data_IF_463995557036
#
_entry.id   IF_463995557036
#
_cell.length_a   1.000
_cell.length_b   1.000
_cell.length_c   1.000
_cell.angle_alpha   90.00
_cell.angle_beta   90.00
_cell.angle_gamma   90.00
#
_symmetry.space_group_name_H-M   'P 1'
#
loop_
_entity.id
_entity.type
_entity.pdbx_description
1 polymer ?
#
# COMPACT_ATOMS: atom_id res chain seq x y z
N UNK A 1 45.13 60.76 5.84
CA UNK A 1 44.10 59.85 6.41
C UNK A 1 43.28 59.05 5.45
N UNK A 2 42.20 59.67 3.97
CA UNK A 2 41.54 59.20 3.62
C UNK A 2 42.14 58.04 2.25
N UNK A 3 43.19 57.72 2.02
CA UNK A 3 43.82 56.79 1.57
C UNK A 3 44.20 55.13 2.41
N UNK A 4 44.53 55.85 3.79
CA UNK A 4 44.94 54.22 4.82
C UNK A 4 42.93 53.84 4.91
N UNK A 5 42.31 54.52 4.77
CA UNK A 5 40.45 53.99 4.80
C UNK A 5 40.40 53.50 3.94
N UNK A 6 40.76 53.88 2.55
CA UNK A 6 40.36 53.32 1.36
C UNK A 6 41.08 51.96 1.00
N UNK A 7 42.29 51.64 1.71
CA UNK A 7 43.31 50.63 1.42
C UNK A 7 42.78 49.62 2.69
N UNK A 8 42.08 49.70 3.82
CA UNK A 8 41.79 49.20 5.00
C UNK A 8 40.13 48.48 4.22
N UNK A 9 39.57 49.60 3.75
CA UNK A 9 37.92 49.38 2.85
C UNK A 9 38.22 48.00 2.00
N UNK A 10 39.75 47.89 0.95
CA UNK A 10 39.62 47.19 0.01
C UNK A 10 40.25 45.83 0.38
N UNK A 11 40.90 45.86 1.48
CA UNK A 11 41.58 44.66 2.27
C UNK A 11 40.62 43.47 3.23
N UNK A 12 39.56 44.29 3.55
CA UNK A 12 37.61 43.83 4.11
C UNK A 12 37.38 43.28 2.93
N UNK A 13 37.43 44.13 1.98
CA UNK A 13 36.19 43.46 0.65
C UNK A 13 36.72 42.12 0.26
N UNK A 14 38.47 42.37 -0.03
CA UNK A 14 38.92 41.26 -0.48
C UNK A 14 38.99 39.92 0.05
N UNK A 15 38.93 40.10 2.00
CA UNK A 15 39.27 38.29 2.50
C UNK A 15 37.42 38.12 2.96
N UNK A 16 36.75 39.34 2.79
CA UNK A 16 35.09 38.89 2.91
C UNK A 16 35.08 38.10 1.54
N UNK A 17 35.80 38.05 0.29
CA UNK A 17 35.18 37.79 -0.87
C UNK A 17 35.87 36.18 -0.98
N UNK A 18 37.20 36.24 -0.45
CA UNK A 18 37.97 34.65 -0.48
C UNK A 18 36.47 33.54 0.48
N UNK A 19 36.31 34.39 1.68
CA UNK A 19 35.04 33.49 2.87
C UNK A 19 34.02 33.10 2.26
N UNK A 20 33.76 33.77 1.27
CA UNK A 20 32.35 33.20 0.30
C UNK A 20 32.62 32.15 -0.76
N UNK A 21 33.76 32.30 -1.37
CA UNK A 21 34.40 31.32 -2.28
C UNK A 21 34.66 30.11 -1.67
N UNK A 22 35.45 29.99 -0.21
CA UNK A 22 35.61 28.76 0.30
C UNK A 22 34.33 28.00 0.57
N UNK A 23 33.59 27.78 -0.19
CA UNK A 23 32.58 26.82 0.21
C UNK A 23 33.36 25.54 0.19
N UNK A 24 33.18 24.97 1.41
CA UNK A 24 34.04 23.63 1.65
C UNK A 24 33.27 22.97 0.81
N UNK A 25 33.48 21.82 -0.50
CA UNK A 25 32.99 20.67 -0.83
C UNK A 25 33.14 19.89 -0.18
N UNK A 26 32.19 19.86 0.85
CA UNK A 26 32.14 18.79 1.95
C UNK A 26 31.05 17.93 0.47
N UNK A 27 32.02 16.79 0.09
CA UNK A 27 30.95 15.82 -0.69
C UNK A 27 30.24 15.08 0.24
N UNK A 28 29.27 15.11 0.88
CA UNK A 28 28.23 14.01 2.00
C UNK A 28 28.56 13.16 0.76
N UNK A 29 29.21 11.78 1.69
CA UNK A 29 29.14 10.63 1.06
C UNK A 29 27.37 10.04 0.72
N UNK A 30 26.81 9.76 -0.38
CA UNK A 30 25.50 9.16 -0.51
C UNK A 30 25.57 8.19 0.17
N UNK A 31 24.27 7.81 0.88
CA UNK A 31 23.93 6.85 2.24
C UNK A 31 24.22 5.51 1.05
N UNK A 32 24.90 4.00 1.63
CA UNK A 32 24.80 3.19 1.18
C UNK A 32 22.84 2.68 0.41
N UNK A 33 22.99 2.09 -0.41
CA UNK A 33 21.78 1.80 -1.26
C UNK A 33 21.44 0.48 -0.25
N UNK A 34 19.91 0.95 0.32
CA UNK A 34 19.41 -0.04 0.32
C UNK A 34 19.29 -1.13 0.35
N UNK A 35 19.51 -2.24 0.89
CA UNK A 35 18.89 -4.01 0.60
C UNK A 35 17.66 -4.05 -0.59
N UNK A 36 17.44 -4.94 -1.08
CA UNK A 36 16.48 -5.07 -1.64
C UNK A 36 15.58 -5.76 -1.17
N UNK A 37 14.22 -5.62 -1.11
CA UNK A 37 13.28 -5.86 0.02
C UNK A 37 12.40 -7.51 -0.58
N UNK A 38 12.78 -8.11 0.24
CA UNK A 38 11.57 -9.33 0.49
C UNK A 38 10.36 -9.13 -0.50
N UNK A 39 10.02 -9.95 -1.85
CA UNK A 39 8.79 -10.46 -2.17
C UNK A 39 8.56 -11.50 -1.10
N UNK A 40 6.80 -10.49 -0.84
CA UNK A 40 5.93 -11.85 -0.13
C UNK A 40 4.64 -11.31 -0.68
N UNK A 41 3.95 -12.82 -1.20
CA UNK A 41 2.95 -12.44 -1.82
C UNK A 41 1.87 -13.38 -1.45
N UNK A 42 0.91 -12.95 -1.33
CA UNK A 42 -0.02 -13.82 -0.91
C UNK A 42 -1.27 -13.75 -1.58
N UNK A 43 -1.46 -15.41 -1.88
CA UNK A 43 -2.55 -15.47 -2.65
C UNK A 43 -4.04 -16.21 -1.99
N UNK A 44 -5.32 -15.66 -1.91
CA UNK A 44 -6.27 -16.32 -0.96
C UNK A 44 -7.51 -16.15 -1.72
N UNK A 45 -8.46 -16.93 -1.27
CA UNK A 45 -10.02 -16.59 -1.49
C UNK A 45 -10.84 -15.70 -0.68
N UNK A 46 -11.37 -14.94 -0.76
CA UNK A 46 -12.24 -13.84 -0.05
C UNK A 46 -13.54 -14.80 1.50
N UNK A 47 -13.63 -16.16 0.45
CA UNK A 47 -15.05 -16.89 1.45
C UNK A 47 -14.28 -17.75 1.87
N UNK A 48 -12.95 -18.32 2.04
CA UNK A 48 -12.34 -19.28 2.41
C UNK A 48 -11.88 -19.22 3.82
N UNK A 49 -12.52 -19.78 5.03
CA UNK A 49 -11.99 -19.54 6.32
C UNK A 49 -10.43 -19.39 6.68
N UNK A 50 -9.89 -20.25 6.05
CA UNK A 50 -8.09 -20.57 6.29
C UNK A 50 -7.69 -18.91 6.40
N UNK A 51 -7.96 -18.83 4.75
CA UNK A 51 -7.79 -16.96 4.53
C UNK A 51 -7.90 -16.11 4.85
N UNK A 52 -9.18 -16.09 5.77
CA UNK A 52 -9.72 -14.86 6.57
C UNK A 52 -9.05 -15.13 7.70
N UNK A 53 -8.74 -16.55 8.78
CA UNK A 53 -8.13 -16.30 10.09
C UNK A 53 -6.67 -16.24 9.40
N UNK A 54 -5.74 -16.23 8.42
CA UNK A 54 -4.88 -16.19 8.29
C UNK A 54 -4.12 -14.67 7.91
N UNK A 55 -5.32 -13.51 7.44
CA UNK A 55 -5.09 -12.69 7.13
C UNK A 55 -5.56 -11.34 8.43
N UNK A 56 -6.74 -11.78 9.27
CA UNK A 56 -6.81 -11.25 10.54
C UNK A 56 -6.17 -11.72 11.70
N UNK A 57 -5.20 -12.57 11.41
CA UNK A 57 -4.80 -12.73 12.74
C UNK A 57 -2.75 -13.03 12.06
N UNK A 58 -2.68 -13.64 11.40
CA UNK A 58 -1.05 -13.85 11.21
C UNK A 58 -0.38 -12.34 10.79
N UNK A 59 -1.44 -12.28 9.02
CA UNK A 59 -1.11 -11.30 8.38
C UNK A 59 -0.88 -9.96 8.55
N UNK A 60 -1.70 -9.40 9.67
CA UNK A 60 -2.19 -8.15 10.38
C UNK A 60 -0.71 -8.16 10.98
N UNK A 61 -0.43 -8.69 11.89
CA UNK A 61 1.29 -8.82 12.11
C UNK A 61 2.29 -7.85 11.56
N UNK A 62 2.47 -8.16 10.22
CA UNK A 62 3.45 -7.48 9.40
C UNK A 62 3.02 -5.69 9.01
N UNK A 63 2.28 -5.70 9.77
CA UNK A 63 1.74 -4.14 9.46
C UNK A 63 1.67 -3.43 10.97
N UNK A 64 1.74 -4.28 11.97
CA UNK A 64 2.37 -4.37 13.26
C UNK A 64 3.66 -3.66 13.62
N UNK A 65 4.35 -4.52 13.07
CA UNK A 65 5.79 -4.17 13.06
C UNK A 65 6.47 -3.65 12.58
N UNK A 66 8.20 -3.48 11.73
CA UNK A 66 9.19 -2.55 10.84
C UNK A 66 8.90 -3.84 10.06
N UNK A 67 8.34 -5.21 9.74
CA UNK A 67 8.61 -6.06 8.57
C UNK A 67 7.75 -5.60 7.09
N UNK A 68 6.47 -4.71 7.17
CA UNK A 68 7.03 -3.76 6.32
C UNK A 68 7.20 -2.65 5.93
N UNK A 69 8.64 -2.82 6.66
CA UNK A 69 9.61 -1.71 5.68
C UNK A 69 10.62 -2.30 5.20
N UNK A 70 10.68 -3.90 5.36
CA UNK A 70 11.75 -4.82 4.64
C UNK A 70 11.02 -5.87 3.41
N UNK A 71 9.54 -5.38 3.64
CA UNK A 71 8.93 -6.63 2.52
C UNK A 71 8.34 -6.08 1.46
N UNK A 72 8.47 -6.25 0.23
CA UNK A 72 7.01 -6.17 -1.01
C UNK A 72 6.06 -6.93 -0.84
N UNK A 73 5.24 -6.56 -0.18
CA UNK A 73 3.56 -7.14 -0.34
C UNK A 73 2.66 -7.17 -1.15
N UNK A 74 2.12 -8.14 -1.40
CA UNK A 74 1.40 -7.79 -2.71
C UNK A 74 0.55 -9.12 -2.31
N UNK A 75 -1.22 -8.91 -2.45
CA UNK A 75 -2.57 -9.42 -1.83
C UNK A 75 -2.61 -9.81 -3.65
N UNK A 76 -2.86 -10.96 -3.84
CA UNK A 76 -3.86 -11.66 -5.50
C UNK A 76 -5.03 -12.50 -4.71
N UNK A 77 -6.16 -11.43 -4.83
CA UNK A 77 -7.77 -12.77 -4.96
C UNK A 77 -7.59 -13.48 -5.44
N UNK A 78 -7.34 -14.37 -5.51
CA UNK A 78 -7.95 -15.73 -7.05
C UNK A 78 -7.82 -17.20 -6.28
N UNK A 79 -6.79 -17.26 -5.38
CA UNK A 79 -6.55 -19.28 -4.67
C UNK A 79 -6.77 -20.00 -5.56
N UNK A 80 -8.10 -20.59 -5.45
CA UNK A 80 -8.43 -21.93 -6.19
C UNK A 80 -9.47 -21.18 -7.20
N UNK A 81 -9.61 -20.50 -7.64
CA UNK A 81 -10.76 -19.68 -8.44
C UNK A 81 -10.13 -20.43 -10.17
N UNK A 82 -11.17 -21.05 -10.77
CA UNK A 82 -10.53 -21.17 -12.27
C UNK A 82 -11.12 -20.84 -13.11
N UNK A 83 -10.56 -20.35 -14.58
CA UNK A 83 -11.16 -20.44 -15.97
C UNK A 83 -11.81 -21.64 -16.57
N UNK A 84 -12.60 -21.70 -16.32
CA UNK A 84 -13.89 -22.87 -17.25
C UNK A 84 -14.27 -21.91 -18.30
N UNK A 85 -14.27 -22.05 -19.76
CA UNK A 85 -14.19 -21.89 -20.89
C UNK A 85 -14.89 -20.48 -21.11
N UNK A 86 -13.96 -19.65 -20.57
CA UNK A 86 -13.80 -18.03 -20.23
C UNK A 86 -14.37 -17.30 -18.96
N UNK A 87 -15.35 -18.43 -18.35
CA UNK A 87 -16.05 -18.01 -17.53
C UNK A 87 -15.04 -18.39 -15.77
N UNK A 88 -15.05 -17.17 -15.18
CA UNK A 88 -14.47 -17.54 -13.54
C UNK A 88 -15.39 -18.44 -12.51
N UNK A 89 -14.95 -19.17 -12.60
CA UNK A 89 -15.35 -20.28 -11.37
C UNK A 89 -14.79 -20.65 -10.09
N UNK A 90 -15.19 -20.23 -8.70
CA UNK A 90 -14.30 -19.83 -7.35
C UNK A 90 -15.15 -21.01 -6.67
N UNK A 91 -14.54 -21.28 -5.37
CA UNK A 91 -14.93 -22.88 -5.12
C UNK A 91 -15.93 -22.67 -3.97
N UNK A 92 -16.17 -21.07 -3.04
CA UNK A 92 -17.52 -21.09 -2.51
C UNK A 92 -18.13 -20.24 -3.23
N UNK A 93 -18.38 -20.61 -4.54
CA UNK A 93 -19.43 -19.80 -5.52
C UNK A 93 -19.52 -18.65 -5.63
N UNK A 94 -20.79 -18.33 -6.59
CA UNK A 94 -20.53 -17.03 -6.93
C UNK A 94 -20.08 -15.72 -6.35
N UNK A 95 -20.27 -15.62 -4.80
CA UNK A 95 -20.28 -14.58 -4.38
C UNK A 95 -18.41 -14.13 -3.41
N UNK A 96 -17.48 -15.36 -3.77
CA UNK A 96 -16.60 -15.52 -3.61
C UNK A 96 -15.97 -14.86 -4.91
N UNK A 97 -16.26 -15.59 -5.89
CA UNK A 97 -15.92 -14.43 -6.84
C UNK A 97 -16.10 -12.70 -7.37
N UNK A 98 -17.55 -12.82 -6.65
CA UNK A 98 -17.91 -11.23 -6.71
C UNK A 98 -16.65 -10.81 -6.00
N UNK A 99 -16.45 -10.87 -4.59
CA UNK A 99 -15.70 -10.33 -3.49
C UNK A 99 -14.10 -10.58 -3.77
N UNK A 100 -13.69 -11.54 -4.36
CA UNK A 100 -12.56 -11.22 -4.90
C UNK A 100 -12.00 -10.25 -6.22
N UNK A 101 -13.20 -10.40 -7.08
CA UNK A 101 -13.25 -9.16 -7.96
C UNK A 101 -13.20 -7.69 -7.43
N UNK A 102 -14.27 -7.28 -6.18
CA UNK A 102 -14.51 -6.11 -5.55
C UNK A 102 -12.81 -6.00 -4.30
N UNK A 103 -12.00 -7.19 -3.94
CA UNK A 103 -10.64 -7.08 -3.78
C UNK A 103 -9.50 -6.33 -4.87
N UNK A 104 -9.57 -7.11 -5.59
CA UNK A 104 -9.16 -7.21 -6.76
C UNK A 104 -8.83 -5.24 -7.55
N UNK A 105 -10.10 -4.95 -7.21
CA UNK A 105 -10.68 -3.82 -7.79
C UNK A 105 -10.31 -2.58 -6.78
N UNK A 106 -10.18 -2.61 -5.47
CA UNK A 106 -9.43 -2.19 -4.02
C UNK A 106 -7.86 -1.43 -4.09
N UNK A 107 -6.90 -3.26 -4.38
CA UNK A 107 -6.15 -3.02 -4.56
C UNK A 107 -5.46 -2.10 -6.04
N UNK A 108 -6.35 -2.40 -7.31
CA UNK A 108 -6.05 -1.29 -8.28
C UNK A 108 -5.95 -0.12 -8.30
N UNK A 109 -7.20 0.03 -7.57
CA UNK A 109 -7.71 1.79 -7.22
C UNK A 109 -6.83 1.82 -6.00
N UNK A 110 -6.04 1.40 -5.36
CA UNK A 110 -4.81 2.25 -4.16
C UNK A 110 -3.59 0.85 -4.11
N UNK A 111 -2.68 0.89 -5.31
CA UNK A 111 -1.44 0.00 -4.97
C UNK A 111 -0.72 -0.24 -3.75
N UNK A 112 -0.73 0.73 -3.06
CA UNK A 112 -0.19 0.95 -1.87
C UNK A 112 -0.91 0.37 -0.96
N UNK A 113 -0.13 -0.84 -0.63
CA UNK A 113 -0.64 -1.74 0.60
C UNK A 113 -0.98 -1.20 1.94
N UNK A 114 -0.62 -0.68 1.75
CA UNK A 114 -0.94 0.23 3.46
C UNK A 114 -2.27 1.25 3.05
N UNK A 115 -2.70 1.42 2.21
CA UNK A 115 -4.15 1.66 2.03
C UNK A 115 -4.98 0.93 1.44
N UNK A 116 -5.01 -0.33 0.70
CA UNK A 116 -6.15 -1.40 0.46
C UNK A 116 -6.12 -1.97 1.67
N UNK A 117 -5.03 -2.63 2.14
CA UNK A 117 -4.94 -3.71 3.43
C UNK A 117 -5.86 -3.43 4.33
N UNK A 118 -6.49 -2.50 4.91
CA UNK A 118 -7.24 -2.16 6.27
C UNK A 118 -8.41 -2.68 5.54
N UNK A 119 -8.95 -2.47 4.13
CA UNK A 119 -10.34 -2.85 3.38
C UNK A 119 -10.37 -4.12 3.52
N UNK A 120 -9.19 -4.85 3.07
CA UNK A 120 -9.27 -6.09 2.71
C UNK A 120 -9.43 -7.40 3.94
N UNK A 121 -8.50 -6.63 4.99
CA UNK A 121 -8.85 -7.49 6.36
C UNK A 121 -9.69 -7.37 7.55
N UNK A 122 -10.60 -6.05 6.82
CA UNK A 122 -11.68 -6.36 7.28
C UNK A 122 -12.84 -7.28 6.56
N UNK A 123 -13.62 -7.25 5.40
CA UNK A 123 -13.88 -7.93 4.35
C UNK A 123 -13.30 -9.59 4.97
N UNK A 124 -12.29 -10.00 5.39
CA UNK A 124 -11.69 -11.46 5.81
C UNK A 124 -12.45 -11.72 7.60
N UNK A 125 -12.49 -10.93 8.22
CA UNK A 125 -13.33 -10.28 9.57
C UNK A 125 -14.45 -10.44 9.28
N UNK A 126 -15.08 -9.65 8.43
CA UNK A 126 -16.82 -10.30 8.47
C UNK A 126 -17.17 -11.92 7.68
N UNK A 127 -16.15 -12.25 6.83
CA UNK A 127 -16.20 -13.45 6.64
C UNK A 127 -16.09 -14.43 7.11
N UNK A 128 -15.28 -14.38 8.04
CA UNK A 128 -15.15 -15.44 9.20
C UNK A 128 -15.77 -15.30 10.46
N UNK A 129 -16.88 -14.24 10.52
CA UNK A 129 -17.97 -14.12 11.37
C UNK A 129 -19.06 -14.77 10.77
N UNK A 130 -18.91 -15.38 9.90
CA UNK A 130 -20.33 -15.80 8.78
C UNK A 130 -20.31 -16.73 8.11
N UNK A 131 -20.58 -18.33 8.97
CA UNK A 131 -20.57 -19.22 8.66
C UNK A 131 -21.24 -19.82 7.33
N UNK A 132 -22.60 -19.84 6.84
CA UNK A 132 -23.27 -19.29 5.57
C UNK A 132 -23.83 -18.17 5.20
N UNK A 133 -23.89 -17.83 3.92
CA UNK A 133 -25.58 -17.17 3.34
C UNK A 133 -25.39 -16.13 2.69
N UNK A 134 -26.00 -15.73 1.29
CA UNK A 134 -26.38 -15.43 -0.11
C UNK A 134 -25.91 -13.84 -0.04
N UNK A 135 -25.73 -13.34 -1.51
CA UNK A 135 -25.19 -11.98 -1.99
C UNK A 135 -26.01 -10.98 -0.99
N UNK A 136 -26.77 -11.10 -0.69
CA UNK A 136 -27.28 -9.29 -0.19
C UNK A 136 -26.59 -9.22 1.86
N UNK A 137 -25.70 -10.63 1.99
CA UNK A 137 -24.77 -9.83 2.94
C UNK A 137 -23.75 -9.58 2.60
N UNK A 138 -22.89 -10.40 1.48
CA UNK A 138 -21.87 -9.95 0.74
C UNK A 138 -21.90 -8.39 0.41
N UNK A 139 -22.85 -7.80 -0.44
CA UNK A 139 -23.12 -6.60 -0.77
C UNK A 139 -22.85 -5.80 0.45
N UNK A 140 -23.67 -6.38 1.72
CA UNK A 140 -23.16 -5.23 3.21
C UNK A 140 -22.13 -5.10 3.74
N UNK A 141 -21.61 -6.85 3.67
CA UNK A 141 -20.23 -6.79 4.24
C UNK A 141 -19.34 -5.84 3.61
N UNK A 142 -19.00 -5.56 2.12
CA UNK A 142 -18.07 -4.81 1.58
C UNK A 142 -18.35 -3.54 1.73
N UNK A 143 -19.71 -3.08 1.69
CA UNK A 143 -20.05 -1.33 2.21
C UNK A 143 -19.96 -0.82 3.44
N UNK A 144 -20.12 -1.80 4.37
CA UNK A 144 -19.26 -1.86 5.32
C UNK A 144 -18.13 -1.24 5.49
N UNK A 145 -16.98 -2.13 5.46
CA UNK A 145 -15.44 -2.11 5.26
C UNK A 145 -15.14 -0.47 4.34
N UNK A 146 -15.99 -0.27 3.12
CA UNK A 146 -15.83 0.61 2.68
C UNK A 146 -15.42 1.82 2.96
N UNK A 147 -16.81 2.04 4.18
CA UNK A 147 -16.77 3.69 5.04
C UNK A 147 -15.83 3.39 6.01
N UNK A 148 -14.96 2.33 6.29
CA UNK A 148 -13.70 2.76 6.89
C UNK A 148 -12.26 3.35 6.40
N UNK A 149 -12.62 3.89 4.84
CA UNK A 149 -11.56 4.29 4.51
C UNK A 149 -11.90 5.59 4.30
N UNK A 150 -10.74 6.51 4.91
CA UNK A 150 -10.78 7.74 5.06
C UNK A 150 -10.97 8.43 3.72
N UNK A 151 -10.63 7.64 2.41
CA UNK A 151 -11.28 8.66 1.55
C UNK A 151 -12.48 7.55 0.73
N UNK A 152 -13.64 7.83 0.59
CA UNK A 152 -14.73 7.31 -0.40
C UNK A 152 -14.39 6.88 -1.26
N UNK A 153 -14.63 5.78 -2.02
CA UNK A 153 -14.92 5.21 -3.26
C UNK A 153 -14.91 6.31 -4.10
N UNK A 154 -15.42 7.61 -4.25
CA UNK A 154 -15.91 8.37 -5.22
C UNK A 154 -16.03 8.14 -6.69
N UNK A 155 -14.35 7.90 -7.03
CA UNK A 155 -14.17 7.72 -8.42
C UNK A 155 -13.94 6.42 -8.44
N UNK A 156 -14.00 5.55 -7.43
CA UNK A 156 -13.64 3.57 -7.98
C UNK A 156 -15.04 3.14 -8.32
N UNK A 157 -15.35 3.50 -9.70
CA UNK A 157 -16.64 2.20 -10.23
C UNK A 157 -16.30 0.89 -10.87
N UNK A 158 -16.60 0.30 -10.02
CA UNK A 158 -16.50 -1.38 -10.03
C UNK A 158 -17.27 -1.07 -11.33
N UNK A 159 -16.91 -2.03 -12.26
CA UNK A 159 -17.29 -1.96 -13.32
C UNK A 159 -17.56 -3.76 -13.73
N UNK A 160 -18.98 -3.93 -13.02
CA UNK A 160 -19.46 -5.48 -13.30
C UNK A 160 -19.28 -5.62 -14.91
N UNK A 161 -18.30 -6.00 -15.56
CA UNK A 161 -18.59 -6.84 -17.05
C UNK A 161 -19.54 -7.56 -17.04
N UNK A 162 -20.70 -7.89 -17.92
CA UNK A 162 -21.55 -8.46 -17.86
C UNK A 162 -20.64 -9.64 -19.01
#
# INVERSE_FOLDING_TARGET
MAYFAHLFSFLVLTTAIMFFFISPSYSIPSPPPKPPKVDLVLYYETLCPACADFITTDLVKVFQTDLNTIVNFRLIPWGNAKVINGTIVCQHGVDECYLNTIDACIIKAWPEVKKHFPFISCIEAENSAMQVKHSKYVEKSWRKCAHNLKNPLTNVTIVEKE
#
